data_IF_457821841015
#
_entry.id   IF_457821841015
#
_cell.length_a   1.000
_cell.length_b   1.000
_cell.length_c   1.000
_cell.angle_alpha   90.00
_cell.angle_beta   90.00
_cell.angle_gamma   90.00
#
_symmetry.space_group_name_H-M   'P 1'
#
loop_
_entity.id
_entity.type
_entity.pdbx_description
1 polymer ?
#
# COMPACT_ATOMS: atom_id res chain seq x y z
N UNK A 1 -66.64 30.01 -5.66
CA UNK A 1 -65.12 29.56 -5.78
C UNK A 1 -63.73 30.02 -5.13
N UNK A 2 -63.56 28.29 -5.24
CA UNK A 2 -62.61 27.73 -4.39
C UNK A 2 -61.00 27.31 -4.95
N UNK A 3 -60.44 28.55 -4.24
CA UNK A 3 -58.95 28.38 -4.50
C UNK A 3 -58.22 27.64 -4.05
N UNK A 4 -57.54 27.01 -5.22
CA UNK A 4 -56.54 25.96 -4.69
C UNK A 4 -55.64 26.58 -4.79
N UNK A 5 -54.58 26.42 -3.71
CA UNK A 5 -53.58 27.43 -3.52
C UNK A 5 -52.34 26.03 -4.07
N UNK A 6 -51.31 26.15 -4.79
CA UNK A 6 -50.45 24.56 -5.04
C UNK A 6 -49.07 25.44 -4.50
N UNK A 7 -48.99 24.71 -3.53
CA UNK A 7 -47.16 24.61 -2.32
C UNK A 7 -46.56 24.14 -3.51
N UNK A 8 -45.38 24.55 -3.92
CA UNK A 8 -44.17 24.26 -4.53
C UNK A 8 -43.22 24.09 -3.56
N UNK A 9 -42.86 23.03 -3.20
CA UNK A 9 -41.93 22.36 -2.69
C UNK A 9 -40.48 22.67 -3.27
N UNK A 10 -39.77 23.59 -3.13
CA UNK A 10 -38.11 23.73 -3.97
C UNK A 10 -37.59 22.52 -3.05
N UNK A 11 -37.36 21.27 -3.61
CA UNK A 11 -36.30 20.59 -3.27
C UNK A 11 -34.70 21.02 -3.46
N UNK A 12 -34.09 21.77 -3.08
CA UNK A 12 -32.68 21.96 -2.89
C UNK A 12 -31.41 20.93 -2.76
N UNK A 13 -31.58 20.29 -4.55
CA UNK A 13 -30.60 19.48 -3.96
C UNK A 13 -29.04 19.86 -3.78
N UNK A 14 -28.64 20.04 -2.68
CA UNK A 14 -27.60 19.77 -2.21
C UNK A 14 -26.13 18.79 -3.27
N UNK A 15 -25.64 19.26 -4.10
CA UNK A 15 -24.95 18.66 -5.32
C UNK A 15 -23.28 18.73 -3.66
N UNK A 16 -23.25 18.03 -2.99
CA UNK A 16 -21.49 17.36 -2.24
C UNK A 16 -20.56 17.15 -3.30
N UNK A 17 -20.22 18.57 -3.73
CA UNK A 17 -19.03 18.60 -4.57
C UNK A 17 -17.80 17.94 -4.14
N UNK A 18 -17.82 16.59 -3.82
CA UNK A 18 -16.24 15.77 -3.13
C UNK A 18 -15.60 16.80 -4.16
N UNK A 19 -14.62 17.77 -3.49
CA UNK A 19 -13.07 18.05 -4.50
C UNK A 19 -11.84 17.10 -4.10
N UNK A 20 -11.85 16.45 -5.64
CA UNK A 20 -11.15 15.33 -5.30
C UNK A 20 -9.58 16.07 -5.43
N UNK A 21 -9.25 15.91 -4.01
CA UNK A 21 -7.55 16.09 -3.70
C UNK A 21 -6.87 16.26 -4.93
N UNK A 22 -5.94 17.21 -5.14
CA UNK A 22 -5.21 17.12 -6.10
C UNK A 22 -3.51 15.95 -6.00
N UNK A 23 -3.75 14.84 -6.82
CA UNK A 23 -2.23 14.07 -6.22
C UNK A 23 -1.04 14.08 -5.74
N UNK A 24 -0.79 13.39 -4.55
CA UNK A 24 0.38 14.02 -3.69
C UNK A 24 0.10 15.39 -2.98
N UNK A 25 -1.01 15.72 -2.38
CA UNK A 25 -1.06 16.69 -2.18
C UNK A 25 -2.07 16.35 -0.67
N UNK A 26 -2.26 17.30 0.32
CA UNK A 26 -2.79 16.99 1.77
C UNK A 26 -4.47 17.87 1.64
N UNK A 27 -5.29 17.46 2.30
CA UNK A 27 -6.23 18.48 2.27
C UNK A 27 -6.30 19.12 3.06
N UNK A 28 -6.81 20.27 3.69
CA UNK A 28 -7.30 21.38 4.97
C UNK A 28 -7.33 20.31 5.79
N UNK A 29 -8.17 19.30 6.04
CA UNK A 29 -8.62 18.37 7.32
C UNK A 29 -7.80 17.08 7.37
N UNK A 30 -7.05 17.17 6.33
CA UNK A 30 -6.24 15.91 6.49
C UNK A 30 -4.41 16.54 7.02
N UNK A 31 -4.22 17.39 6.68
CA UNK A 31 -3.11 18.47 8.04
C UNK A 31 -3.38 18.71 9.14
N UNK A 32 -4.98 19.22 9.18
CA UNK A 32 -5.16 19.47 10.72
C UNK A 32 -5.18 18.11 11.46
N UNK A 33 -5.54 16.82 11.01
CA UNK A 33 -5.45 15.31 11.36
C UNK A 33 -3.79 15.07 11.60
N UNK A 34 -2.83 15.44 11.52
CA UNK A 34 -1.22 15.39 11.00
C UNK A 34 -1.00 14.08 9.96
N UNK A 35 -2.02 13.92 8.89
CA UNK A 35 -1.27 13.29 7.85
C UNK A 35 -0.07 14.24 7.53
N UNK A 36 0.99 13.40 6.65
CA UNK A 36 2.08 13.52 6.30
C UNK A 36 2.53 12.95 4.85
N UNK A 37 2.60 13.72 3.48
CA UNK A 37 3.77 12.89 2.61
C UNK A 37 4.31 12.48 2.73
N UNK A 38 4.39 11.05 2.14
CA UNK A 38 5.30 10.21 2.35
C UNK A 38 6.42 10.74 0.54
N UNK A 39 5.51 11.12 -0.13
CA UNK A 39 6.10 11.49 -1.06
C UNK A 39 5.43 12.61 -2.19
N UNK A 40 6.22 13.36 -2.36
CA UNK A 40 5.84 14.83 -2.90
C UNK A 40 5.47 15.19 -4.38
N UNK A 41 5.69 13.98 -5.42
CA UNK A 41 5.30 14.55 -6.37
C UNK A 41 6.44 14.70 -7.27
N UNK A 42 8.02 14.85 -6.95
CA UNK A 42 8.88 15.35 -7.53
C UNK A 42 9.95 14.37 -7.36
N UNK A 43 10.56 14.09 -6.37
CA UNK A 43 11.60 13.09 -5.97
C UNK A 43 11.34 12.20 -5.04
N UNK A 44 12.47 11.23 -5.03
CA UNK A 44 12.82 10.29 -3.76
C UNK A 44 12.95 10.55 -2.25
N UNK A 45 13.09 12.59 -2.24
CA UNK A 45 13.55 12.42 -0.66
C UNK A 45 12.36 11.70 0.11
N UNK A 46 13.33 11.49 1.94
CA UNK A 46 12.10 10.18 1.98
C UNK A 46 12.92 9.06 2.17
N UNK A 47 13.07 8.67 1.13
CA UNK A 47 13.50 7.28 0.37
C UNK A 47 14.90 6.86 0.01
N UNK A 48 15.19 5.53 0.65
CA UNK A 48 16.44 5.14 -0.30
C UNK A 48 15.86 3.65 -0.92
N UNK A 49 17.27 2.98 -1.21
CA UNK A 49 17.36 1.45 -1.65
C UNK A 49 17.53 0.83 -0.69
N UNK A 50 17.00 -0.40 -0.60
CA UNK A 50 17.05 -1.34 0.93
C UNK A 50 18.29 -1.70 0.65
N UNK A 51 18.62 -1.58 2.33
CA UNK A 51 20.70 -1.53 2.65
C UNK A 51 21.24 -0.83 1.89
N UNK A 52 20.83 0.38 1.21
CA UNK A 52 21.60 1.26 0.30
C UNK A 52 22.89 0.60 -0.67
N UNK A 53 22.58 -0.52 -0.95
CA UNK A 53 23.31 -1.57 -1.71
C UNK A 53 24.35 -1.21 -3.20
N UNK A 54 23.53 -0.23 -4.01
CA UNK A 54 23.74 0.24 -5.11
C UNK A 54 23.71 1.72 -5.66
N UNK A 55 24.60 2.49 -6.29
CA UNK A 55 24.58 3.37 -7.09
C UNK A 55 23.19 3.58 -8.36
N UNK A 56 22.51 2.37 -8.58
CA UNK A 56 21.90 2.34 -10.11
C UNK A 56 20.12 1.85 -8.99
N UNK A 57 19.30 2.59 -9.56
CA UNK A 57 17.95 2.12 -8.91
C UNK A 57 16.98 2.17 -10.24
N UNK A 58 15.90 0.77 -10.48
CA UNK A 58 14.88 0.95 -11.67
C UNK A 58 13.92 1.98 -11.21
N UNK A 59 13.76 2.75 -9.68
CA UNK A 59 13.03 3.07 -9.27
C UNK A 59 12.97 4.90 -9.83
N UNK A 60 12.24 5.74 -10.94
CA UNK A 60 12.17 6.89 -11.21
C UNK A 60 11.04 7.51 -10.95
N UNK A 61 11.39 8.92 -10.64
CA UNK A 61 10.11 9.50 -10.59
C UNK A 61 9.89 10.48 -12.17
N UNK A 62 8.01 10.18 -12.56
CA UNK A 62 8.03 10.79 -13.61
C UNK A 62 6.34 11.11 -13.60
N UNK A 63 5.95 11.81 -14.48
CA UNK A 63 4.76 12.64 -14.44
C UNK A 63 4.01 11.92 -12.89
N UNK A 64 4.50 13.02 -11.90
CA UNK A 64 4.22 12.73 -10.11
C UNK A 64 3.90 11.48 -9.96
N UNK A 65 4.56 10.44 -10.51
CA UNK A 65 4.39 9.23 -9.47
C UNK A 65 5.97 8.53 -9.44
N UNK A 66 5.87 7.82 -8.43
CA UNK A 66 7.32 6.79 -8.32
C UNK A 66 6.91 5.99 -9.28
N UNK A 67 7.63 5.62 -10.35
CA UNK A 67 8.02 4.52 -11.38
C UNK A 67 8.83 3.38 -11.13
N UNK A 68 9.01 2.24 -10.91
CA UNK A 68 9.19 0.93 -11.04
C UNK A 68 9.52 0.74 -12.65
N UNK A 69 11.02 0.54 -13.49
CA UNK A 69 11.13 0.72 -14.98
C UNK A 69 11.14 -0.94 -14.87
N UNK A 70 10.47 -1.82 -15.66
CA UNK A 70 10.38 -3.01 -16.09
C UNK A 70 11.67 -3.32 -17.02
N UNK A 71 12.25 -2.54 -17.67
CA UNK A 71 13.29 -2.33 -18.63
C UNK A 71 14.68 -1.78 -17.99
N UNK A 72 14.68 -1.26 -16.96
CA UNK A 72 15.92 -1.21 -16.45
C UNK A 72 16.65 -1.89 -16.08
N UNK A 73 18.19 -2.12 -16.46
CA UNK A 73 19.25 -2.49 -16.43
C UNK A 73 19.92 -2.85 -15.08
N UNK A 74 19.20 -1.88 -13.99
CA UNK A 74 19.37 -2.35 -12.92
C UNK A 74 18.89 -3.45 -11.98
N UNK A 75 19.79 -3.64 -10.86
CA UNK A 75 19.72 -4.58 -10.19
C UNK A 75 18.20 -4.57 -9.02
N UNK A 76 17.12 -5.49 -9.13
CA UNK A 76 15.95 -5.21 -8.46
C UNK A 76 16.27 -5.41 -6.86
N UNK A 77 16.12 -4.28 -7.01
CA UNK A 77 16.01 -3.80 -5.52
C UNK A 77 14.71 -2.52 -4.71
N UNK A 78 13.92 -3.12 -3.68
CA UNK A 78 12.83 -2.39 -3.02
C UNK A 78 13.88 -0.79 -2.63
N UNK A 79 12.67 0.05 -2.77
CA UNK A 79 12.64 1.20 -2.32
C UNK A 79 11.94 1.53 -0.82
N UNK A 80 12.59 1.80 0.33
CA UNK A 80 12.33 2.01 1.40
C UNK A 80 12.03 3.53 2.23
N UNK A 81 11.72 3.38 3.43
CA UNK A 81 11.31 4.80 3.91
C UNK A 81 12.80 4.81 4.58
N UNK A 82 12.76 6.26 4.62
CA UNK A 82 13.99 6.52 5.69
C UNK A 82 13.88 6.17 7.10
N UNK A 83 12.03 6.68 7.30
CA UNK A 83 11.67 6.73 8.82
C UNK A 83 11.16 5.29 9.33
N UNK A 84 11.25 4.92 10.39
CA UNK A 84 10.16 3.86 10.80
C UNK A 84 9.43 4.07 11.16
N UNK A 85 8.14 3.41 10.96
CA UNK A 85 6.70 3.60 11.91
C UNK A 85 6.43 2.64 12.45
N UNK A 86 5.71 2.72 13.86
CA UNK A 86 5.00 1.72 14.60
C UNK A 86 3.54 1.69 14.63
N UNK A 87 2.89 3.00 15.02
CA UNK A 87 1.03 3.26 14.98
C UNK A 87 0.71 4.10 14.28
N UNK A 88 0.70 3.72 12.92
CA UNK A 88 0.07 4.52 11.73
C UNK A 88 -1.32 4.09 10.81
N UNK A 89 -1.20 4.89 10.40
CA UNK A 89 -2.62 4.50 8.75
C UNK A 89 -1.33 5.57 7.80
N UNK A 90 -1.42 4.37 7.12
CA UNK A 90 -0.80 4.55 5.10
C UNK A 90 -2.21 5.04 4.25
N UNK A 91 -1.89 5.53 3.51
CA UNK A 91 -2.97 5.51 2.34
C UNK A 91 -1.98 5.79 0.92
N UNK A 92 -1.92 5.07 -0.21
CA UNK A 92 -1.54 5.54 -1.15
C UNK A 92 -2.24 4.95 -2.23
N UNK A 93 -1.70 5.49 -3.38
CA UNK A 93 -2.62 4.80 -4.99
C UNK A 93 -1.50 4.38 -5.75
N UNK A 94 -1.95 3.14 -5.97
CA UNK A 94 -0.96 2.54 -7.17
C UNK A 94 -1.58 1.92 -8.16
N UNK A 95 -0.93 1.71 -9.69
CA UNK A 95 -1.64 0.86 -10.85
C UNK A 95 -0.09 0.00 -11.52
N UNK A 96 -0.50 -1.44 -11.77
CA UNK A 96 0.07 -2.44 -12.33
C UNK A 96 0.59 -1.96 -13.53
N UNK A 97 1.71 -2.59 -14.13
CA UNK A 97 1.34 -3.06 -15.52
C UNK A 97 0.73 -4.38 -15.76
N UNK A 98 0.49 -4.77 -17.21
CA UNK A 98 -0.18 -6.06 -17.63
C UNK A 98 0.90 -7.07 -17.34
N UNK A 99 0.54 -7.79 -16.44
CA UNK A 99 0.46 -9.10 -15.68
C UNK A 99 1.82 -8.61 -14.74
N UNK A 100 1.28 -7.39 -14.23
CA UNK A 100 2.21 -6.79 -12.82
C UNK A 100 1.75 -7.29 -11.80
N UNK A 101 2.86 -7.80 -10.76
CA UNK A 101 3.13 -8.45 -9.36
C UNK A 101 4.29 -7.20 -8.43
N UNK A 102 3.64 -6.60 -7.42
CA UNK A 102 4.50 -5.63 -6.32
C UNK A 102 3.96 -5.84 -5.70
N UNK A 103 3.98 -4.96 -4.31
CA UNK A 103 3.75 -5.33 -2.67
C UNK A 103 4.23 -4.09 -2.22
N UNK A 104 3.59 -3.76 -0.80
CA UNK A 104 4.23 -2.85 0.23
C UNK A 104 4.42 -3.72 1.24
N UNK A 105 5.42 -3.56 1.59
CA UNK A 105 6.15 -4.67 2.58
C UNK A 105 5.80 -3.27 4.21
N UNK A 106 5.60 -4.00 5.45
CA UNK A 106 4.93 -3.39 6.31
C UNK A 106 6.42 -4.15 7.23
N UNK A 107 6.92 -3.60 8.55
CA UNK A 107 7.80 -3.25 9.11
C UNK A 107 8.93 -4.58 8.99
N UNK A 108 9.72 -3.48 7.74
CA UNK A 108 10.85 -3.76 7.58
C UNK A 108 12.42 -3.53 8.14
N UNK A 109 12.99 -4.28 8.20
CA UNK A 109 14.28 -4.05 9.35
C UNK A 109 15.27 -4.61 8.12
N UNK A 110 16.17 -3.27 8.22
CA UNK A 110 17.45 -3.28 7.49
C UNK A 110 18.61 -3.74 8.37
N UNK A 111 19.26 -4.31 8.17
CA UNK A 111 20.28 -5.00 8.46
C UNK A 111 21.37 -5.96 7.64
N UNK A 112 22.18 -5.62 7.14
CA UNK A 112 23.34 -6.63 6.41
C UNK A 112 23.16 -7.81 6.31
N UNK A 113 22.81 -8.47 7.61
CA UNK A 113 22.41 -9.95 7.52
C UNK A 113 20.67 -10.22 7.16
N UNK A 114 19.84 -9.42 6.77
CA UNK A 114 18.50 -9.82 6.13
C UNK A 114 19.13 -9.25 4.72
N UNK A 115 19.25 -10.38 3.52
CA UNK A 115 18.98 -9.58 2.40
C UNK A 115 18.35 -9.30 2.14
N UNK A 116 17.04 -9.36 1.86
CA UNK A 116 15.92 -8.67 0.77
C UNK A 116 14.81 -8.23 2.57
N UNK A 117 13.89 -7.07 1.57
CA UNK A 117 12.58 -6.58 2.61
C UNK A 117 11.81 -7.50 3.20
N UNK A 118 11.40 -8.71 2.49
CA UNK A 118 10.32 -10.00 2.59
C UNK A 118 11.26 -10.69 3.19
N UNK A 119 12.49 -10.62 3.84
CA UNK A 119 13.45 -11.87 5.03
C UNK A 119 12.19 -11.10 6.62
N UNK A 120 11.80 -10.18 6.82
CA UNK A 120 11.62 -9.21 7.70
C UNK A 120 10.30 -8.62 7.50
N UNK A 121 9.92 -8.31 6.98
CA UNK A 121 8.84 -7.55 6.92
C UNK A 121 7.40 -8.19 5.97
N UNK A 122 6.07 -8.25 6.06
CA UNK A 122 5.18 -9.18 6.08
C UNK A 122 4.60 -8.10 4.71
N UNK A 123 3.79 -8.64 3.61
CA UNK A 123 3.19 -7.86 2.70
C UNK A 123 1.38 -7.44 2.66
N UNK A 124 1.59 -6.39 1.90
CA UNK A 124 0.32 -6.00 1.35
C UNK A 124 0.29 -6.20 -0.06
N UNK A 125 -0.01 -7.94 -0.64
CA UNK A 125 -0.15 -7.92 -1.90
C UNK A 125 -0.68 -6.97 -3.08
N UNK A 126 0.15 -6.49 -4.42
CA UNK A 126 0.07 -5.99 -5.43
C UNK A 126 -0.25 -6.87 -7.11
N UNK A 127 -0.96 -7.49 -7.37
CA UNK A 127 -1.07 -8.00 -8.05
C UNK A 127 -2.45 -7.76 -9.62
N UNK A 128 -2.33 -7.78 -10.69
CA UNK A 128 -2.77 -7.77 -11.42
C UNK A 128 -3.60 -8.67 -12.05
N UNK A 129 -4.80 -8.43 -12.67
CA UNK A 129 -5.98 -9.34 -12.99
C UNK A 129 -5.45 -10.74 -14.06
N UNK A 130 -4.84 -9.94 -14.86
CA UNK A 130 -3.85 -10.68 -15.89
C UNK A 130 -2.86 -11.82 -15.74
N UNK A 131 -2.49 -11.60 -14.39
CA UNK A 131 -1.49 -12.36 -13.85
C UNK A 131 -2.06 -14.25 -13.61
N UNK A 132 -0.55 -14.36 -13.78
CA UNK A 132 -0.23 -16.28 -13.74
C UNK A 132 -1.43 -16.53 -12.47
N UNK A 133 -1.14 -15.78 -10.88
CA UNK A 133 -1.26 -16.30 -10.27
C UNK A 133 -2.70 -15.42 -9.41
N UNK A 134 -3.29 -14.98 -10.40
CA UNK A 134 -4.34 -14.18 -9.94
C UNK A 134 -5.81 -14.66 -9.16
N UNK A 135 -5.68 -15.88 -9.50
CA UNK A 135 -6.42 -16.82 -9.23
C UNK A 135 -6.45 -17.71 -8.40
N UNK A 136 -5.65 -17.62 -7.38
CA UNK A 136 -4.74 -17.80 -6.16
C UNK A 136 -5.06 -17.33 -4.64
N UNK A 137 -5.85 -17.55 -3.69
CA UNK A 137 -6.77 -16.64 -2.57
C UNK A 137 -5.97 -16.05 -2.24
N UNK A 138 -4.55 -16.62 -1.79
CA UNK A 138 -3.99 -15.78 -0.54
C UNK A 138 -2.64 -14.94 -1.65
N UNK A 139 -2.76 -14.49 -3.01
CA UNK A 139 -2.05 -14.09 -3.73
C UNK A 139 -2.70 -12.61 -4.21
N UNK A 140 -4.12 -12.65 -3.86
CA UNK A 140 -4.93 -11.21 -4.85
C UNK A 140 -4.31 -10.31 -3.99
N UNK A 141 -4.61 -9.03 -4.47
CA UNK A 141 -4.40 -7.22 -4.11
C UNK A 141 -4.79 -7.43 -3.05
N UNK A 142 -4.36 -6.79 -2.07
CA UNK A 142 -5.02 -6.12 -0.54
C UNK A 142 -4.99 -7.39 0.40
N UNK A 143 -4.75 -8.77 -0.39
CA UNK A 143 -4.58 -10.07 1.05
C UNK A 143 -2.89 -9.30 1.40
N UNK A 144 -2.79 -10.23 3.08
CA UNK A 144 -1.31 -10.30 3.75
C UNK A 144 -1.18 -11.89 2.92
N UNK A 145 0.08 -11.42 2.07
CA UNK A 145 0.57 -12.47 1.26
C UNK A 145 0.66 -14.01 2.06
N UNK A 146 0.55 -14.76 1.01
CA UNK A 146 0.53 -16.12 1.60
C UNK A 146 -0.38 -16.86 3.03
N UNK A 147 -0.72 -15.96 3.51
CA UNK A 147 -1.26 -15.96 4.66
C UNK A 147 -2.70 -16.19 5.05
N UNK A 148 -3.56 -14.78 4.59
CA UNK A 148 -4.89 -14.94 4.55
C UNK A 148 -5.57 -14.70 3.21
N UNK A 149 -6.59 -15.09 2.37
CA UNK A 149 -7.52 -14.78 2.00
C UNK A 149 -8.30 -13.45 2.03
N UNK A 150 -8.96 -12.71 0.83
CA UNK A 150 -9.42 -11.76 1.21
C UNK A 150 -10.48 -12.02 2.44
N UNK A 151 -10.82 -11.11 2.75
CA UNK A 151 -11.84 -11.20 3.93
C UNK A 151 -12.57 -11.03 3.68
N UNK A 152 -12.96 -9.82 2.71
CA UNK A 152 -14.04 -9.58 1.91
C UNK A 152 -13.68 -8.97 0.80
N UNK A 153 -14.59 -9.67 -0.19
CA UNK A 153 -14.16 -9.54 -1.84
C UNK A 153 -13.84 -8.23 -2.22
N UNK A 154 -12.54 -8.24 -2.71
CA UNK A 154 -12.38 -6.18 -3.38
C UNK A 154 -11.42 -6.29 -4.68
N UNK A 155 -12.15 -5.77 -5.48
CA UNK A 155 -11.38 -5.99 -6.92
C UNK A 155 -10.52 -4.79 -7.07
N UNK A 156 -9.42 -5.20 -8.17
CA UNK A 156 -8.65 -4.05 -8.52
C UNK A 156 -9.81 -3.11 -9.63
N UNK A 157 -9.16 -1.72 -9.93
CA UNK A 157 -9.64 -1.29 -10.98
C UNK A 157 -9.06 -1.87 -12.16
N UNK A 158 -9.54 -1.62 -13.64
CA UNK A 158 -9.34 -2.01 -14.85
C UNK A 158 -7.67 -1.41 -15.06
N UNK A 159 -7.25 -2.52 -15.55
CA UNK A 159 -5.91 -1.59 -15.68
C UNK A 159 -5.43 -0.74 -15.95
N UNK A 160 -4.31 0.22 -16.05
CA UNK A 160 -3.53 1.51 -15.84
C UNK A 160 -4.74 2.72 -15.25
N UNK A 161 -6.00 1.85 -14.80
CA UNK A 161 -6.56 3.24 -13.48
C UNK A 161 -6.02 2.95 -11.78
N UNK A 162 -5.87 3.92 -11.25
CA UNK A 162 -4.93 3.86 -10.06
C UNK A 162 -6.00 3.68 -9.11
N UNK A 163 -5.57 2.43 -8.46
CA UNK A 163 -6.17 1.75 -7.32
C UNK A 163 -5.98 2.51 -5.86
N UNK A 164 -6.73 2.53 -4.57
CA UNK A 164 -6.40 3.32 -3.74
C UNK A 164 -6.43 2.08 -2.66
N UNK A 165 -5.23 2.14 -1.86
CA UNK A 165 -5.02 1.22 -0.42
C UNK A 165 -4.92 2.21 0.26
N UNK A 166 -5.08 1.47 1.54
CA UNK A 166 -5.26 1.87 3.25
C UNK A 166 -4.36 0.76 3.87
N UNK A 167 -3.60 1.46 5.25
CA UNK A 167 -3.17 0.15 5.83
C UNK A 167 -3.38 0.83 7.54
N UNK A 168 -3.79 0.49 7.88
CA UNK A 168 -3.94 0.75 9.25
C UNK A 168 -2.84 -0.55 10.02
N UNK A 169 -1.99 0.27 10.95
CA UNK A 169 -1.25 -0.54 12.14
C UNK A 169 -1.22 0.04 13.46
N UNK A 170 -1.54 -0.51 14.54
CA UNK A 170 -1.45 -0.31 16.03
C UNK A 170 -0.99 -1.32 16.49
N UNK A 171 -0.84 -1.27 17.83
CA UNK A 171 -0.19 -2.23 18.81
C UNK A 171 0.14 -3.47 17.99
N UNK A 172 0.78 -3.34 16.44
CA UNK A 172 0.83 -4.81 16.50
C UNK A 172 -0.35 -5.28 15.36
N UNK A 173 -1.16 -4.94 15.72
CA UNK A 173 -2.24 -5.16 15.06
C UNK A 173 -2.77 -4.53 13.60
N UNK A 174 -2.37 -5.16 12.30
CA UNK A 174 -3.15 -4.89 11.17
C UNK A 174 -4.76 -4.59 10.71
N UNK A 175 -4.76 -3.69 9.88
CA UNK A 175 -5.61 -3.93 9.02
C UNK A 175 -5.52 -3.65 7.40
N UNK A 176 -6.26 -3.89 6.60
CA UNK A 176 -5.99 -3.85 4.82
C UNK A 176 -7.00 -3.53 4.33
N UNK A 177 -6.79 -2.47 3.32
CA UNK A 177 -8.44 -1.95 2.71
C UNK A 177 -7.95 -1.94 1.50
N UNK A 178 -8.65 -2.46 -0.19
CA UNK A 178 -8.67 -1.65 -1.05
C UNK A 178 -9.74 -1.47 -1.91
N UNK A 179 -9.61 -0.17 -1.96
CA UNK A 179 -10.48 0.64 -2.89
C UNK A 179 -12.06 0.67 -1.90
N UNK A 180 -11.72 0.77 -0.67
CA UNK A 180 -12.68 1.06 0.32
C UNK A 180 -12.80 -0.42 1.04
N UNK A 181 -13.01 -1.50 0.63
CA UNK A 181 -13.16 -2.71 1.01
C UNK A 181 -11.89 -3.07 2.08
N UNK A 182 -12.21 -3.17 3.21
CA UNK A 182 -11.18 -4.13 3.97
C UNK A 182 -10.69 -5.47 3.97
N UNK A 183 -10.16 -6.11 3.46
CA UNK A 183 -9.45 -6.94 2.75
C UNK A 183 -8.29 -8.46 3.77
N UNK A 184 -7.92 -7.76 4.82
CA UNK A 184 -7.43 -8.81 5.51
C UNK A 184 -7.14 -7.36 7.05
N UNK A 185 -6.71 -8.52 8.48
CA UNK A 185 -6.68 -8.31 9.02
C UNK A 185 -5.86 -9.65 9.92
N UNK A 186 -4.59 -8.66 11.03
CA UNK A 186 -4.05 -9.73 11.48
C UNK A 186 -3.25 -8.70 13.21
N UNK A 187 -3.33 -9.66 14.15
CA UNK A 187 -2.77 -9.76 15.24
C UNK A 187 -1.24 -10.34 15.22
N UNK A 188 -0.39 -9.31 14.89
CA UNK A 188 1.17 -10.08 14.76
C UNK A 188 1.44 -10.40 16.22
N UNK A 189 0.94 -9.75 17.45
CA UNK A 189 1.56 -10.52 18.91
C UNK A 189 0.98 -11.63 19.39
N UNK A 190 0.11 -12.53 18.66
CA UNK A 190 -0.84 -13.45 18.54
C UNK A 190 0.12 -15.25 18.56
N UNK A 191 -0.05 -15.73 19.42
CA UNK A 191 0.30 -17.56 19.07
C UNK A 191 -0.24 -17.87 17.24
N UNK A 192 -1.40 -17.35 17.50
CA UNK A 192 -1.65 -17.66 15.92
C UNK A 192 -0.83 -16.97 14.34
N UNK A 193 -0.15 -15.99 14.84
CA UNK A 193 0.87 -15.69 13.93
C UNK A 193 1.93 -16.39 13.48
N UNK A 194 2.25 -16.59 15.21
CA UNK A 194 3.65 -16.96 14.90
C UNK A 194 3.63 -18.93 14.24
N UNK A 195 2.01 -19.61 14.89
CA UNK A 195 1.46 -20.57 14.01
C UNK A 195 1.52 -20.58 12.51
N UNK A 196 0.71 -19.33 11.74
CA UNK A 196 1.08 -19.05 10.55
C UNK A 196 2.73 -19.37 9.80
N UNK A 197 2.92 -18.29 10.31
CA UNK A 197 4.66 -17.99 9.95
C UNK A 197 5.02 -19.39 10.05
N UNK A 198 5.52 -20.13 11.10
CA UNK A 198 5.82 -21.34 11.26
C UNK A 198 5.34 -22.46 10.14
N UNK A 199 4.57 -22.59 9.82
CA UNK A 199 4.27 -23.46 8.51
C UNK A 199 3.78 -22.63 7.22
N UNK A 200 4.34 -21.72 7.14
CA UNK A 200 4.87 -20.70 6.19
C UNK A 200 5.69 -21.02 4.92
N UNK A 201 6.33 -20.55 3.66
CA UNK A 201 7.70 -20.64 3.06
C UNK A 201 8.11 -19.25 3.78
N UNK A 202 8.08 -18.63 4.79
CA UNK A 202 8.54 -17.81 5.64
C UNK A 202 9.45 -18.74 7.20
N UNK A 203 9.14 -19.40 7.05
CA UNK A 203 9.39 -19.93 8.47
C UNK A 203 10.83 -19.98 8.84
N UNK A 204 11.69 -20.08 7.42
CA UNK A 204 12.90 -20.42 7.35
C UNK A 204 13.78 -18.88 7.48
N UNK A 205 13.06 -17.98 7.74
CA UNK A 205 13.70 -16.78 7.56
C UNK A 205 13.64 -16.12 9.14
N UNK A 206 14.98 -16.17 10.05
CA UNK A 206 14.67 -15.92 11.52
C UNK A 206 13.99 -14.46 11.87
N UNK A 207 13.92 -13.39 11.10
CA UNK A 207 13.64 -12.26 11.59
C UNK A 207 11.92 -11.79 10.96
N UNK A 208 11.39 -12.59 10.03
CA UNK A 208 10.04 -12.75 9.52
C UNK A 208 8.79 -12.58 10.35
N UNK A 209 7.99 -11.82 10.38
CA UNK A 209 7.02 -11.21 11.54
C UNK A 209 6.92 -10.79 12.35
N UNK A 210 8.66 -10.79 12.82
CA UNK A 210 8.46 -10.60 14.26
C UNK A 210 8.40 -8.89 14.66
N UNK A 211 8.49 -8.11 14.01
CA UNK A 211 8.21 -6.88 14.44
C UNK A 211 7.29 -6.20 14.01
N UNK A 212 6.96 -4.95 14.91
CA UNK A 212 5.42 -3.97 15.22
C UNK A 212 6.11 -2.59 14.63
N UNK A 213 7.43 -2.51 14.58
CA UNK A 213 8.35 -1.18 13.71
C UNK A 213 9.33 -1.54 12.76
N UNK A 214 9.39 -0.54 11.91
CA UNK A 214 10.03 -0.99 10.61
C UNK A 214 9.78 0.05 9.75
N UNK A 215 10.79 -0.34 8.76
CA UNK A 215 10.13 0.95 7.50
C UNK A 215 9.51 0.31 6.89
N UNK A 216 8.56 0.79 5.59
CA UNK A 216 8.17 0.38 4.83
C UNK A 216 8.68 0.79 3.57
N UNK A 217 8.20 -0.32 2.52
CA UNK A 217 8.66 -0.86 1.37
C UNK A 217 8.10 -0.56 0.36
N UNK A 218 8.32 -0.49 -1.02
CA UNK A 218 7.83 -0.41 -2.27
C UNK A 218 8.43 -1.72 -3.02
N UNK A 219 8.01 -2.83 -3.14
CA UNK A 219 8.84 -4.08 -4.13
C UNK A 219 8.66 -3.49 -5.30
N UNK A 220 9.85 -4.15 -5.55
CA UNK A 220 10.47 -4.23 -7.59
C UNK A 220 10.07 -5.63 -7.75
N UNK A 221 9.17 -6.64 -8.15
CA UNK A 221 9.16 -8.10 -8.50
C UNK A 221 9.48 -8.01 -10.11
N UNK A 222 8.19 -7.49 -10.65
CA UNK A 222 8.06 -7.35 -11.95
C UNK A 222 6.98 -6.47 -12.80
N UNK A 223 6.75 -6.42 -14.11
CA UNK A 223 6.35 -5.73 -15.65
C UNK A 223 5.84 -4.57 -14.87
N UNK A 224 6.68 -3.69 -13.76
CA UNK A 224 6.33 -1.94 -13.60
C UNK A 224 5.34 -2.02 -12.62
N UNK A 225 5.32 -1.13 -12.23
CA UNK A 225 4.60 -0.29 -10.77
C UNK A 225 4.62 0.90 -10.70
N UNK A 226 3.63 1.89 -10.75
CA UNK A 226 3.74 3.27 -9.79
C UNK A 226 2.80 3.31 -8.93
N UNK A 227 3.29 3.97 -8.07
CA UNK A 227 2.59 4.67 -6.74
C UNK A 227 2.55 6.19 -6.62
N UNK A 228 1.43 6.81 -6.25
CA UNK A 228 1.55 8.24 -6.04
C UNK A 228 0.50 8.30 -4.77
N UNK A 229 0.31 9.74 -4.44
CA UNK A 229 -0.54 10.19 -3.36
C UNK A 229 0.07 9.22 -1.88
N UNK A 230 1.03 8.89 -1.40
CA UNK A 230 1.55 7.86 -0.34
C UNK A 230 1.51 9.42 1.11
N UNK A 231 0.89 9.09 1.84
CA UNK A 231 0.82 9.87 3.36
C UNK A 231 0.26 9.02 4.53
N UNK A 232 0.96 9.10 5.15
CA UNK A 232 0.79 8.39 6.62
C UNK A 232 0.55 9.56 7.47
N UNK A 233 -0.45 8.65 8.44
CA UNK A 233 -0.87 9.67 10.16
C UNK A 233 0.04 8.70 10.74
N UNK A 234 0.68 9.12 11.83
CA UNK A 234 1.60 8.46 12.98
C UNK A 234 -0.22 8.51 14.14
N UNK A 235 -0.49 7.58 15.26
CA UNK A 235 -1.38 7.05 15.60
C UNK A 235 -1.30 6.76 17.11
#
# INVERSE_FOLDING_TARGET
MKYITYLLLFSAIFYSCSSQTEPNTLSKEEQKEGWKLLFNGENLEGWHLYNNRIPTSPWVVANGYIYCDPNSEADRIDLVTNEEYENYELKFEWKLEKEGNSGVFINVKEDTSIAQTYFSGPEYQLLEDSHMDFDLPLKKSGCLYNFTPQLNSARTKIQGNWNESRIVQKDGKIEFYLNGQQTAKMDFNTQEWKTLVSKSNFKDYPHFGKYTKGHLALQDWSRGVSFRSIKIKEL
#
